data_IF_997314764430
#
_entry.id   IF_997314764430
#
_cell.length_a   1.000
_cell.length_b   1.000
_cell.length_c   1.000
_cell.angle_alpha   90.00
_cell.angle_beta   90.00
_cell.angle_gamma   90.00
#
_symmetry.space_group_name_H-M   'P 1'
#
loop_
_entity.id
_entity.type
_entity.pdbx_description
1 polymer ?
#
# COMPACT_ATOMS: atom_id res chain seq x y z
N UNK A 1 10.83 23.16 6.85
CA UNK A 1 9.91 21.83 7.03
C UNK A 1 9.80 21.33 5.57
N UNK A 2 10.82 20.42 5.42
CA UNK A 2 10.43 19.49 4.10
C UNK A 2 9.00 18.49 4.37
N UNK A 3 8.12 18.68 3.37
CA UNK A 3 7.27 17.93 3.56
C UNK A 3 7.27 16.39 3.43
N UNK A 4 7.64 15.46 4.63
CA UNK A 4 7.74 14.02 4.85
C UNK A 4 6.92 13.75 5.03
N UNK A 5 6.76 13.17 3.52
CA UNK A 5 5.38 11.91 3.25
C UNK A 5 5.72 10.81 3.89
N UNK A 6 5.00 10.55 5.12
CA UNK A 6 5.34 9.05 5.54
C UNK A 6 4.38 8.34 4.99
N UNK A 7 4.32 7.04 4.49
CA UNK A 7 3.48 6.07 3.98
C UNK A 7 2.85 5.63 4.77
N UNK A 8 1.26 5.83 4.97
CA UNK A 8 0.65 5.28 6.18
C UNK A 8 -0.89 4.40 5.38
N UNK A 9 -0.57 2.94 5.97
CA UNK A 9 -1.99 2.13 5.19
C UNK A 9 -2.50 2.36 6.16
N UNK A 10 -3.83 2.19 5.93
CA UNK A 10 -4.69 1.61 7.20
C UNK A 10 -5.76 0.42 6.76
N UNK A 11 -6.47 -0.18 7.49
CA UNK A 11 -7.06 -0.91 7.54
C UNK A 11 -8.58 -0.33 8.59
N UNK A 12 -9.65 -0.57 8.25
CA UNK A 12 -11.08 0.11 8.68
C UNK A 12 -11.93 -0.75 8.77
N UNK A 13 -12.35 -1.55 9.78
CA UNK A 13 -13.31 -2.02 10.05
C UNK A 13 -14.38 -1.31 10.69
N UNK A 14 -15.85 -1.48 9.86
CA UNK A 14 -16.88 -0.41 9.94
C UNK A 14 -17.81 -1.17 10.76
N UNK A 15 -18.48 -1.47 12.28
CA UNK A 15 -19.21 -2.09 12.68
C UNK A 15 -20.97 -1.20 12.49
N UNK A 16 -21.81 -2.01 12.82
CA UNK A 16 -23.23 -1.67 11.92
C UNK A 16 -23.83 -0.77 13.06
N UNK A 17 -22.98 -0.88 14.59
CA UNK A 17 -23.46 -0.04 15.16
C UNK A 17 -22.16 0.72 15.46
N UNK A 18 -22.49 1.70 15.44
CA UNK A 18 -21.55 2.76 15.64
C UNK A 18 -21.24 3.44 17.03
N UNK A 19 -20.12 2.44 17.30
CA UNK A 19 -19.47 2.72 18.57
C UNK A 19 -17.93 3.09 18.64
N UNK A 20 -17.62 4.15 19.46
CA UNK A 20 -16.84 5.32 19.08
C UNK A 20 -15.32 4.64 18.62
N UNK A 21 -15.09 3.18 18.98
CA UNK A 21 -14.45 2.59 18.78
C UNK A 21 -14.29 1.76 17.55
N UNK A 22 -14.95 2.14 16.24
CA UNK A 22 -14.40 1.70 14.91
C UNK A 22 -12.78 1.55 14.93
N UNK A 23 -12.46 -0.73 15.04
CA UNK A 23 -10.88 -1.00 15.16
C UNK A 23 -10.42 -0.04 13.97
N UNK A 24 -9.89 0.36 14.31
CA UNK A 24 -8.77 1.49 13.27
C UNK A 24 -7.01 1.00 12.96
N UNK A 25 -6.91 0.11 12.69
CA UNK A 25 -5.28 -0.54 12.32
C UNK A 25 -4.89 0.60 11.22
N UNK A 26 -3.52 1.73 11.78
CA UNK A 26 -2.78 2.21 11.03
C UNK A 26 -1.65 1.52 10.79
N UNK A 27 -0.70 1.28 9.91
CA UNK A 27 0.70 0.36 9.52
C UNK A 27 0.90 1.92 8.86
N UNK A 28 2.81 2.44 9.48
CA UNK A 28 3.47 3.34 9.32
C UNK A 28 4.41 2.97 9.15
N UNK A 29 5.10 3.14 8.29
CA UNK A 29 6.53 2.20 8.00
C UNK A 29 7.46 3.61 8.07
N UNK A 30 8.31 3.79 9.17
CA UNK A 30 9.28 5.07 9.19
C UNK A 30 10.62 4.48 10.02
N UNK A 31 11.55 5.34 9.83
CA UNK A 31 12.95 5.10 10.74
C UNK A 31 14.03 5.66 10.04
N UNK A 32 15.35 6.00 9.94
CA UNK A 32 16.27 6.55 10.10
C UNK A 32 17.07 5.84 8.55
N UNK A 33 16.74 3.75 9.14
CA UNK A 33 17.40 3.39 8.23
C UNK A 33 15.81 2.67 7.28
N UNK A 34 14.95 3.58 6.79
CA UNK A 34 13.94 2.79 6.26
C UNK A 34 13.80 3.40 5.36
N UNK A 35 13.40 3.10 4.01
CA UNK A 35 12.72 3.63 2.83
C UNK A 35 11.59 2.93 2.79
N UNK A 36 10.06 3.36 2.65
CA UNK A 36 9.46 3.19 2.25
C UNK A 36 8.52 3.71 1.05
N UNK A 37 7.54 3.16 -0.22
CA UNK A 37 6.91 3.62 -0.69
C UNK A 37 5.68 2.63 -1.31
N UNK A 38 4.46 3.79 -1.03
CA UNK A 38 2.93 3.10 -1.32
C UNK A 38 2.73 3.26 -3.16
N UNK A 39 1.62 2.12 -3.14
CA UNK A 39 0.98 2.51 -4.69
C UNK A 39 -0.17 2.00 -4.26
N UNK A 40 -1.35 2.58 -4.37
CA UNK A 40 -3.02 2.47 -4.26
C UNK A 40 -3.28 2.27 -5.71
N UNK A 41 -3.92 1.14 -6.30
CA UNK A 41 -4.36 -0.12 -7.17
C UNK A 41 -6.03 0.97 -7.45
N UNK A 42 -5.62 1.88 -8.61
CA UNK A 42 -6.38 2.20 -8.71
C UNK A 42 -6.96 2.53 -10.41
N UNK A 43 -7.02 1.03 -10.87
CA UNK A 43 -7.38 0.74 -12.50
C UNK A 43 -7.31 -1.01 -12.37
N UNK A 44 -9.01 -1.84 -13.36
CA UNK A 44 -8.14 -3.04 -13.07
C UNK A 44 -7.55 -3.24 -15.02
N UNK A 45 -7.50 -2.53 -15.66
CA UNK A 45 -6.87 -2.51 -16.76
C UNK A 45 -5.61 -2.72 -16.99
N UNK A 46 -5.02 -3.76 -16.59
CA UNK A 46 -3.74 -5.15 -16.77
C UNK A 46 -2.53 -4.21 -17.73
N UNK A 47 -2.67 -3.53 -18.61
CA UNK A 47 -1.88 -2.87 -19.66
C UNK A 47 -1.35 -1.18 -18.91
N UNK A 48 -2.51 -0.83 -18.79
CA UNK A 48 -2.22 0.41 -17.66
C UNK A 48 -1.42 0.08 -16.26
N UNK A 49 -1.92 -0.75 -16.02
CA UNK A 49 -1.33 -1.43 -14.56
C UNK A 49 -0.09 -1.59 -14.42
N UNK A 50 0.68 -2.73 -15.29
CA UNK A 50 2.24 -2.80 -15.91
C UNK A 50 2.69 -1.25 -16.17
N UNK A 51 2.29 0.04 -17.33
CA UNK A 51 2.93 0.73 -17.26
C UNK A 51 3.03 1.60 -16.10
N UNK A 52 1.95 1.65 -14.78
CA UNK A 52 1.97 2.12 -13.67
C UNK A 52 3.10 1.68 -12.90
N UNK A 53 3.27 0.28 -12.56
CA UNK A 53 4.51 -0.17 -11.87
C UNK A 53 5.94 -0.19 -12.34
N UNK A 54 6.18 -0.22 -13.77
CA UNK A 54 6.95 -0.01 -14.03
C UNK A 54 7.39 1.49 -14.24
N UNK A 55 6.67 2.80 -14.25
CA UNK A 55 6.94 3.90 -13.84
C UNK A 55 7.10 3.67 -12.68
N UNK A 56 6.49 3.44 -11.17
CA UNK A 56 6.45 3.78 -9.85
C UNK A 56 8.47 2.78 -9.55
N UNK A 57 8.16 1.72 -10.15
CA UNK A 57 9.84 0.98 -9.66
C UNK A 57 10.78 1.67 -10.45
N UNK A 58 10.73 2.68 -11.19
CA UNK A 58 11.51 3.89 -12.13
C UNK A 58 12.07 5.03 -11.37
N UNK A 59 10.61 5.03 -10.02
CA UNK A 59 11.09 6.53 -9.27
C UNK A 59 11.75 5.45 -7.81
N UNK A 60 11.99 4.52 -7.62
CA UNK A 60 12.38 3.78 -6.76
C UNK A 60 13.98 3.83 -6.62
N UNK A 61 14.66 4.67 -5.93
CA UNK A 61 16.14 4.14 -5.47
C UNK A 61 16.90 3.79 -4.50
N UNK A 62 16.17 2.67 -3.67
CA UNK A 62 16.46 1.89 -3.26
C UNK A 62 16.24 0.17 -3.14
N UNK A 63 15.65 -0.12 -4.37
CA UNK A 63 15.23 -1.39 -4.39
C UNK A 63 16.63 -2.15 -4.55
N UNK A 64 17.81 -1.59 -4.96
CA UNK A 64 18.96 -2.77 -5.25
C UNK A 64 20.36 -2.57 -4.09
N UNK A 65 19.74 -1.61 -3.39
CA UNK A 65 20.44 -0.91 -2.43
C UNK A 65 20.09 -1.69 -0.76
N UNK A 66 18.72 -1.86 -0.66
CA UNK A 66 18.22 -1.97 0.36
C UNK A 66 18.13 -3.70 0.65
N UNK A 67 17.41 -4.39 1.81
CA UNK A 67 16.56 -5.27 1.97
C UNK A 67 15.07 -5.21 1.47
N UNK A 68 14.66 -5.57 0.48
CA UNK A 68 13.21 -5.30 0.28
C UNK A 68 12.46 -6.08 0.88
N UNK A 69 10.93 -5.72 1.69
CA UNK A 69 9.98 -6.45 1.66
C UNK A 69 8.75 -5.70 1.62
N UNK A 70 8.13 -6.59 0.71
CA UNK A 70 6.65 -6.22 0.16
C UNK A 70 5.51 -6.56 0.69
N UNK A 71 4.42 -5.17 0.88
CA UNK A 71 3.27 -5.90 1.52
C UNK A 71 1.98 -5.77 0.17
N UNK A 72 1.32 -6.20 0.31
CA UNK A 72 -0.09 -6.48 -0.64
C UNK A 72 -1.08 -6.14 0.41
N UNK A 73 -2.22 -4.96 0.81
CA UNK A 73 -3.14 -5.16 1.26
C UNK A 73 -4.81 -4.70 0.31
N UNK A 74 -5.04 -5.76 0.52
CA UNK A 74 -6.22 -5.90 -0.61
C UNK A 74 -7.74 -6.64 -0.12
N UNK A 75 -8.69 -6.42 -0.47
CA UNK A 75 -9.84 -7.63 0.10
C UNK A 75 -10.54 -8.34 -0.81
N UNK A 76 -10.36 -9.73 -0.47
CA UNK A 76 -10.83 -10.82 -0.61
C UNK A 76 -11.80 -10.70 -2.28
N UNK A 77 -11.65 -10.85 -3.40
CA UNK A 77 -11.88 -10.50 -4.35
C UNK A 77 -11.72 -12.28 -5.10
N UNK A 78 -13.01 -12.49 -6.07
CA UNK A 78 -12.96 -13.74 -6.82
C UNK A 78 -11.59 -13.60 -8.21
N UNK A 79 -11.24 -12.41 -8.17
CA UNK A 79 -10.21 -11.97 -9.39
C UNK A 79 -8.71 -11.24 -8.78
N UNK A 80 -8.50 -11.65 -7.54
CA UNK A 80 -7.53 -11.11 -6.88
C UNK A 80 -6.17 -11.28 -7.25
N UNK A 81 -6.14 -12.44 -8.50
CA UNK A 81 -4.41 -13.01 -9.02
C UNK A 81 -3.51 -11.82 -9.65
N UNK A 82 -4.21 -11.33 -10.58
CA UNK A 82 -4.22 -10.35 -11.85
C UNK A 82 -2.83 -9.44 -11.27
N UNK A 83 -3.18 -9.02 -10.25
CA UNK A 83 -2.11 -7.79 -9.95
C UNK A 83 -0.72 -7.84 -9.64
N UNK A 84 -1.14 -9.67 -8.41
CA UNK A 84 -0.03 -9.71 -7.40
C UNK A 84 0.65 -10.20 -8.60
N UNK A 85 0.83 -11.35 -9.77
CA UNK A 85 1.32 -11.46 -10.62
C UNK A 85 2.15 -10.46 -12.10
N UNK A 86 0.69 -9.56 -11.73
CA UNK A 86 1.90 -8.43 -12.64
C UNK A 86 2.95 -7.52 -11.90
N UNK A 87 2.43 -7.95 -10.79
CA UNK A 87 3.46 -6.81 -10.03
C UNK A 87 5.03 -7.88 -9.66
N UNK A 88 4.65 -9.27 -9.46
CA UNK A 88 6.27 -9.77 -9.33
C UNK A 88 6.34 -10.22 -10.41
N UNK A 89 5.96 -10.22 -12.01
CA UNK A 89 6.41 -10.08 -12.82
C UNK A 89 7.56 -8.71 -13.34
N UNK A 90 6.87 -7.58 -12.92
CA UNK A 90 7.52 -5.93 -12.83
C UNK A 90 8.27 -5.89 -12.06
N UNK A 91 8.66 -6.65 -11.22
CA UNK A 91 9.27 -6.01 -9.82
C UNK A 91 10.37 -7.38 -9.40
N UNK A 92 10.30 -8.61 -9.83
CA UNK A 92 10.93 -9.66 -9.36
C UNK A 92 10.46 -10.41 -7.94
N UNK A 93 9.90 -9.37 -7.49
CA UNK A 93 9.09 -10.27 -5.57
C UNK A 93 7.83 -10.55 -5.58
N UNK A 94 7.44 -11.64 -4.73
CA UNK A 94 6.24 -11.84 -4.30
C UNK A 94 5.85 -10.83 -2.93
N UNK A 95 4.98 -10.38 -3.57
CA UNK A 95 4.35 -9.51 -1.95
C UNK A 95 3.84 -10.52 -0.84
N UNK A 96 3.97 -10.17 -0.11
CA UNK A 96 3.46 -10.70 1.12
C UNK A 96 1.51 -9.73 1.58
N UNK A 97 0.79 -10.98 1.26
CA UNK A 97 -0.62 -10.11 0.78
C UNK A 97 -1.00 -10.51 2.04
N UNK A 98 -1.59 -9.35 2.61
CA UNK A 98 -3.10 -9.30 3.54
C UNK A 98 -4.06 -9.49 3.20
N UNK A 99 -5.18 -10.83 2.96
CA UNK A 99 -6.61 -10.25 2.49
C UNK A 99 -7.39 -9.92 3.41
N UNK A 100 -8.21 -8.77 2.77
CA UNK A 100 -9.50 -9.00 4.30
C UNK A 100 -11.06 -9.27 3.36
N UNK A 101 -11.46 -9.42 4.58
CA UNK A 101 -13.01 -10.30 4.39
C UNK A 101 -13.99 -9.33 3.15
N UNK A 102 -14.54 -10.06 2.33
CA UNK A 102 -15.36 -9.20 1.22
C UNK A 102 -16.44 -8.00 1.91
N UNK A 103 -16.21 -8.13 3.17
CA UNK A 103 -17.38 -7.02 3.45
C UNK A 103 -17.46 -5.97 3.13
N UNK A 104 -18.91 -5.08 3.27
CA UNK A 104 -18.71 -3.43 2.98
C UNK A 104 -18.36 -2.97 4.39
N UNK A 105 -18.23 -3.28 5.08
CA UNK A 105 -17.56 -2.81 6.28
C UNK A 105 -16.33 -2.73 6.26
N UNK A 106 -15.72 -3.42 5.81
CA UNK A 106 -14.19 -3.49 5.78
C UNK A 106 -13.67 -3.13 4.74
N UNK A 107 -12.70 -1.73 4.96
CA UNK A 107 -11.81 -0.77 3.86
C UNK A 107 -10.18 -1.12 4.11
N UNK A 108 -9.98 -1.08 3.00
CA UNK A 108 -8.27 -0.92 3.50
C UNK A 108 -7.71 0.42 2.50
N UNK A 109 -6.69 0.98 2.72
CA UNK A 109 -6.36 2.16 1.54
C UNK A 109 -4.92 2.83 2.13
N UNK A 110 -4.80 4.09 1.02
CA UNK A 110 -3.75 5.23 1.88
C UNK A 110 -4.53 5.80 2.44
N UNK A 111 -3.59 6.73 3.40
CA UNK A 111 -4.12 8.31 3.95
C UNK A 111 -2.38 8.88 3.57
N UNK A 112 -2.96 9.87 2.78
CA UNK A 112 -2.35 10.96 2.70
C UNK A 112 -2.56 12.02 3.70
N UNK A 113 -1.28 12.28 4.77
CA UNK A 113 -1.01 13.52 5.66
C UNK A 113 -0.12 14.44 5.14
N UNK A 114 -0.53 15.84 4.38
CA UNK A 114 0.38 17.20 4.78
C UNK A 114 0.19 18.36 5.53
N UNK A 115 1.06 18.63 6.49
CA UNK A 115 0.62 19.55 7.31
C UNK A 115 -0.24 20.72 7.32
N UNK A 116 -0.14 20.74 6.14
CA UNK A 116 -0.62 22.49 5.58
C UNK A 116 -2.32 21.64 4.93
N UNK A 117 -2.69 20.69 4.68
CA UNK A 117 -3.91 20.38 3.65
C UNK A 117 -4.93 19.29 5.18
N UNK A 118 -5.42 18.87 4.66
CA UNK A 118 -6.77 18.05 5.43
C UNK A 118 -6.45 16.63 5.03
N UNK A 119 -6.16 16.14 6.08
CA UNK A 119 -5.93 14.22 5.73
C UNK A 119 -6.99 13.49 4.57
N UNK A 120 -6.52 13.12 3.83
CA UNK A 120 -7.62 12.55 2.57
C UNK A 120 -6.95 11.01 2.75
N UNK A 121 -8.36 10.05 2.73
CA UNK A 121 -8.04 8.80 2.86
C UNK A 121 -8.53 8.41 1.24
N UNK A 122 -7.77 7.78 0.60
CA UNK A 122 -7.72 6.82 -0.64
C UNK A 122 -8.11 5.99 -0.61
N UNK A 123 -9.03 5.01 -0.61
CA UNK A 123 -9.81 3.55 -0.50
C UNK A 123 -9.32 2.68 -1.70
N UNK A 124 -9.02 1.38 -1.43
CA UNK A 124 -8.34 0.79 -2.46
C UNK A 124 -7.07 0.19 -1.96
N UNK A 125 -6.90 -1.27 -2.97
CA UNK A 125 -5.94 -2.50 -2.89
C UNK A 125 -4.70 -0.82 -2.61
N UNK A 126 -3.78 -1.59 -1.81
CA UNK A 126 -2.13 -1.46 -1.84
C UNK A 126 -1.14 -1.95 -1.71
N UNK A 127 -0.08 -1.87 -2.40
CA UNK A 127 1.05 -2.34 -2.47
C UNK A 127 1.96 -1.17 -1.18
N UNK A 128 3.10 -1.51 -0.69
CA UNK A 128 4.14 -1.47 0.06
C UNK A 128 5.04 -1.57 0.02
N UNK A 129 6.41 -1.35 -0.50
CA UNK A 129 7.46 -1.55 -0.21
C UNK A 129 7.98 -0.92 0.45
N UNK A 130 9.12 -1.49 0.94
CA UNK A 130 9.73 -1.29 2.44
C UNK A 130 11.95 -1.71 2.20
N UNK A 131 12.20 -0.84 2.08
CA UNK A 131 13.74 -1.33 1.88
C UNK A 131 14.18 -0.90 3.26
N UNK A 132 14.75 -1.75 3.80
CA UNK A 132 15.80 -1.89 5.45
C UNK A 132 16.99 -1.20 4.63
N UNK A 133 17.86 -0.37 5.14
CA UNK A 133 19.28 -0.18 4.56
C UNK A 133 20.08 -1.44 5.14
N UNK A 134 20.49 -1.89 4.33
CA UNK A 134 21.72 -2.89 4.82
C UNK A 134 23.24 -2.12 5.10
N UNK A 135 23.05 -2.61 6.76
CA UNK A 135 24.48 -2.65 7.29
C UNK A 135 25.72 -1.88 6.93
#
# INVERSE_FOLDING_TARGET
>A
MENISVPICYVLHIDEIQFPWSDRLFIMFSGSNIKASTFLIGTTDEEKLRKKFLKWKSELDFLESHHITVFHFTKESMKSTTSEKIFSETFGIQPITLRLPASELIETGLIYFNSTTKTKRNPGSVYAIIGNKKF
#
